data_IF_601456930524
#
_entry.id   IF_601456930524
#
_cell.length_a   1.000
_cell.length_b   1.000
_cell.length_c   1.000
_cell.angle_alpha   90.00
_cell.angle_beta   90.00
_cell.angle_gamma   90.00
#
_symmetry.space_group_name_H-M   'P 1'
#
loop_
_entity.id
_entity.type
_entity.pdbx_description
1 polymer ?
#
# COMPACT_ATOMS: atom_id res chain seq x y z
N UNK A 1 -17.57 2.44 -24.56
CA UNK A 1 -16.53 2.01 -23.38
C UNK A 1 -15.40 1.98 -23.20
N UNK A 2 -14.44 2.23 -22.77
CA UNK A 2 -13.00 1.60 -22.91
C UNK A 2 -13.02 0.87 -21.32
N UNK A 3 -13.01 -0.03 -21.18
CA UNK A 3 -13.16 -1.09 -19.91
C UNK A 3 -11.37 -1.00 -19.24
N UNK A 4 -11.31 -0.44 -18.01
CA UNK A 4 -10.03 -0.40 -18.09
C UNK A 4 -9.26 -1.72 -17.83
N UNK A 5 -7.86 -1.75 -18.87
CA UNK A 5 -7.26 -3.10 -19.70
C UNK A 5 -7.24 -3.90 -18.17
N UNK A 6 -6.91 -3.37 -16.53
CA UNK A 6 -6.32 -4.20 -15.12
C UNK A 6 -7.72 -4.75 -14.38
N UNK A 7 -8.24 -4.42 -15.18
CA UNK A 7 -10.12 -5.06 -14.72
C UNK A 7 -10.15 -6.49 -15.59
N UNK A 8 -9.93 -6.34 -17.17
CA UNK A 8 -10.04 -7.09 -17.93
C UNK A 8 -9.00 -8.22 -17.81
N UNK A 9 -8.14 -8.22 -17.38
CA UNK A 9 -6.52 -9.07 -17.45
C UNK A 9 -7.09 -9.53 -16.02
N UNK A 10 -8.11 -8.77 -15.02
CA UNK A 10 -7.88 -9.74 -13.72
C UNK A 10 -7.91 -11.12 -13.58
N UNK A 11 -6.55 -11.87 -12.65
CA UNK A 11 -6.96 -13.23 -12.78
C UNK A 11 -8.18 -13.66 -11.92
N UNK A 12 -8.41 -14.82 -12.40
CA UNK A 12 -9.97 -15.19 -12.15
C UNK A 12 -9.70 -16.99 -11.81
N UNK A 13 -8.32 -17.00 -10.79
CA UNK A 13 -8.16 -18.39 -10.90
C UNK A 13 -6.78 -18.03 -9.67
N UNK A 14 -6.97 -19.46 -9.13
CA UNK A 14 -5.53 -18.93 -7.87
C UNK A 14 -4.29 -19.45 -8.71
N UNK A 15 -4.09 -20.56 -9.86
CA UNK A 15 -3.03 -20.87 -10.14
C UNK A 15 -2.18 -19.19 -11.04
N UNK A 16 -2.91 -17.71 -11.85
CA UNK A 16 -2.41 -17.17 -12.32
C UNK A 16 -2.55 -16.09 -11.05
N UNK A 17 -2.82 -16.21 -9.95
CA UNK A 17 -2.78 -15.23 -8.73
C UNK A 17 -0.92 -15.14 -8.16
N UNK A 18 -0.56 -14.20 -7.69
CA UNK A 18 0.56 -14.07 -7.75
C UNK A 18 0.82 -13.89 -6.10
N UNK A 19 1.12 -14.12 -5.63
CA UNK A 19 1.15 -14.52 -3.88
C UNK A 19 2.38 -14.95 -3.37
N UNK A 20 2.44 -14.84 -2.21
CA UNK A 20 3.47 -16.10 -1.54
C UNK A 20 3.31 -17.29 -1.08
N UNK A 21 4.43 -18.60 -1.83
CA UNK A 21 4.02 -19.84 -1.80
C UNK A 21 3.20 -20.42 -0.66
N UNK A 22 3.43 -19.92 0.58
CA UNK A 22 2.54 -20.13 2.18
C UNK A 22 1.08 -19.61 1.37
N UNK A 23 0.75 -19.08 1.37
CA UNK A 23 -0.50 -18.12 1.51
C UNK A 23 -1.36 -18.76 -0.08
N UNK A 24 -0.51 -19.04 -1.00
CA UNK A 24 -1.09 -20.10 -2.07
C UNK A 24 -1.41 -21.39 -1.47
N UNK A 25 -0.65 -22.31 -0.28
CA UNK A 25 -1.06 -23.21 0.14
C UNK A 25 -2.50 -23.19 0.65
N UNK A 26 -2.54 -22.01 1.49
CA UNK A 26 -3.79 -21.64 2.74
C UNK A 26 -4.87 -21.66 1.50
N UNK A 27 -5.16 -20.46 0.73
CA UNK A 27 -5.74 -20.40 -0.20
C UNK A 27 -6.20 -21.99 -0.82
N UNK A 28 -5.34 -22.53 -1.37
CA UNK A 28 -5.48 -24.08 -2.28
C UNK A 28 -6.40 -25.27 -1.21
N UNK A 29 -6.33 -24.99 0.17
CA UNK A 29 -6.93 -25.80 1.16
C UNK A 29 -7.88 -25.28 1.44
N UNK A 30 -8.18 -24.01 1.73
CA UNK A 30 -8.99 -23.49 1.78
C UNK A 30 -10.52 -23.68 0.48
N UNK A 31 -10.07 -23.33 -1.02
CA UNK A 31 -10.95 -23.64 -1.85
C UNK A 31 -11.33 -25.61 -1.54
N UNK A 32 -10.22 -26.60 -1.49
CA UNK A 32 -10.38 -27.49 -1.65
C UNK A 32 -11.55 -28.40 -0.08
N UNK A 33 -11.47 -27.58 0.99
CA UNK A 33 -12.18 -27.95 2.03
C UNK A 33 -13.40 -27.34 2.06
N UNK A 34 -13.89 -26.43 1.12
CA UNK A 34 -15.32 -25.72 0.75
C UNK A 34 -15.29 -24.99 2.26
N UNK A 35 -13.97 -24.24 2.96
CA UNK A 35 -13.95 -23.08 4.13
C UNK A 35 -14.51 -21.91 3.51
N UNK A 36 -15.72 -21.98 4.45
CA UNK A 36 -16.22 -20.46 4.22
C UNK A 36 -15.75 -19.53 5.44
N UNK A 37 -14.71 -19.55 5.48
CA UNK A 37 -13.88 -18.45 6.54
C UNK A 37 -14.06 -17.34 6.26
N UNK A 38 -13.98 -16.13 6.94
CA UNK A 38 -13.84 -14.67 6.60
C UNK A 38 -12.72 -14.12 6.54
N UNK A 39 -12.55 -13.35 5.40
CA UNK A 39 -11.10 -12.55 5.72
C UNK A 39 -10.62 -11.21 5.82
N UNK A 40 -10.09 -10.48 6.34
CA UNK A 40 -9.27 -9.50 5.80
C UNK A 40 -8.22 -9.06 5.75
N UNK A 41 -8.01 -9.01 4.40
CA UNK A 41 -6.68 -8.39 2.92
C UNK A 41 -6.41 -7.31 3.70
N UNK A 42 -4.92 -7.27 3.89
CA UNK A 42 -4.86 -5.98 4.37
C UNK A 42 -3.77 -5.79 3.29
N UNK A 43 -3.08 -4.64 2.60
CA UNK A 43 -1.47 -4.69 2.34
C UNK A 43 -1.30 -3.21 1.30
N UNK A 44 -0.36 -3.34 0.70
CA UNK A 44 -0.13 -1.62 -0.06
C UNK A 44 -1.31 -1.46 -1.29
N UNK A 45 -1.44 -0.22 -1.90
CA UNK A 45 -2.76 -0.19 -2.90
C UNK A 45 -1.97 -1.23 -4.25
N UNK A 46 -2.85 -2.17 -5.34
CA UNK A 46 -2.12 -2.59 -6.16
C UNK A 46 -1.90 -4.23 -5.86
N UNK A 47 -1.90 -4.98 -5.09
CA UNK A 47 -1.22 -5.94 -4.94
C UNK A 47 -2.02 -7.07 -4.86
N UNK A 48 -3.62 -7.00 -5.44
CA UNK A 48 -4.23 -8.09 -5.59
C UNK A 48 -5.36 -8.38 -4.64
N UNK A 49 -5.64 -7.14 -3.69
CA UNK A 49 -6.56 -7.42 -2.18
C UNK A 49 -7.92 -8.20 -2.89
N UNK A 50 -8.34 -6.99 -4.18
CA UNK A 50 -9.89 -7.51 -4.01
C UNK A 50 -9.50 -8.65 -5.03
N UNK A 51 -8.72 -8.75 -5.92
CA UNK A 51 -8.83 -9.90 -7.17
C UNK A 51 -8.77 -11.26 -5.91
N UNK A 52 -7.74 -11.71 -5.11
CA UNK A 52 -8.10 -13.05 -4.42
C UNK A 52 -9.32 -13.17 -3.73
N UNK A 53 -9.98 -12.00 -3.18
CA UNK A 53 -11.70 -12.28 -2.35
C UNK A 53 -12.21 -12.46 -4.05
N UNK A 54 -12.20 -12.46 -5.05
CA UNK A 54 -13.27 -12.70 -6.40
C UNK A 54 -12.48 -13.80 -6.33
N UNK A 55 -11.44 -14.62 -6.27
CA UNK A 55 -10.60 -15.77 -6.48
C UNK A 55 -11.61 -16.75 -6.36
N UNK A 56 -11.15 -16.38 -4.65
CA UNK A 56 -11.76 -17.19 -3.57
C UNK A 56 -13.59 -17.96 -3.47
N UNK A 57 -13.95 -16.13 -3.91
CA UNK A 57 -15.66 -16.85 -3.86
C UNK A 57 -16.14 -17.43 -5.42
N UNK A 58 -15.41 -17.18 -6.06
CA UNK A 58 -15.68 -18.16 -7.32
C UNK A 58 -15.36 -19.43 -7.44
N UNK A 59 -14.04 -19.19 -6.64
CA UNK A 59 -13.69 -21.02 -6.52
C UNK A 59 -14.35 -22.08 -5.65
N UNK A 60 -15.21 -21.08 -4.48
CA UNK A 60 -16.02 -21.91 -3.78
C UNK A 60 -17.27 -21.97 -4.18
N UNK A 61 -17.72 -21.74 -5.57
CA UNK A 61 -19.05 -21.72 -5.58
C UNK A 61 -20.32 -21.00 -5.48
N UNK A 62 -19.56 -20.33 -4.75
CA UNK A 62 -21.12 -19.57 -3.58
C UNK A 62 -21.41 -18.13 -4.43
N UNK A 63 -22.82 -17.85 -4.33
CA UNK A 63 -23.55 -16.63 -4.35
C UNK A 63 -22.68 -15.30 -3.44
N UNK A 64 -22.18 -14.49 -4.37
CA UNK A 64 -21.55 -12.90 -3.11
C UNK A 64 -21.66 -12.06 -4.43
N UNK A 65 -21.83 -10.97 -3.26
CA UNK A 65 -21.99 -9.39 -3.48
C UNK A 65 -21.47 -8.60 -3.04
N UNK A 66 -20.67 -7.95 -3.72
CA UNK A 66 -19.65 -6.68 -3.66
C UNK A 66 -20.32 -5.60 -2.86
N UNK A 67 -19.72 -5.02 -2.14
CA UNK A 67 -20.11 -3.63 -1.09
C UNK A 67 -18.51 -2.72 -1.61
N UNK A 68 -19.05 -1.28 -1.79
CA UNK A 68 -17.51 -0.62 -1.74
C UNK A 68 -18.33 0.54 -0.64
N UNK A 69 -17.15 0.30 0.19
CA UNK A 69 -17.08 1.41 1.68
C UNK A 69 -17.31 2.55 1.77
N UNK A 70 -16.50 3.02 0.41
CA UNK A 70 -16.34 4.67 0.33
C UNK A 70 -17.63 4.90 -0.64
N UNK A 71 -18.75 4.23 -1.32
CA UNK A 71 -19.57 5.07 -1.86
C UNK A 71 -21.03 4.49 -1.35
N UNK A 72 -20.95 2.88 -1.17
CA UNK A 72 -22.27 2.54 -0.91
C UNK A 72 -23.06 3.02 0.51
N UNK A 73 -24.51 3.17 0.51
CA UNK A 73 -24.90 3.50 1.50
C UNK A 73 -25.07 2.26 2.67
N UNK A 74 -25.48 2.66 4.02
CA UNK A 74 -25.73 1.92 5.09
C UNK A 74 -27.14 0.53 4.96
N UNK A 75 -28.16 1.53 3.87
CA UNK A 75 -28.98 0.49 3.58
C UNK A 75 -28.80 -0.84 1.99
N UNK A 76 -28.13 -0.11 1.45
CA UNK A 76 -27.33 -1.03 0.62
C UNK A 76 -26.51 -2.22 1.33
N UNK A 77 -25.82 -1.63 2.57
CA UNK A 77 -25.12 -2.76 3.41
C UNK A 77 -26.14 -4.04 3.43
N UNK A 78 -27.04 -3.68 4.54
CA UNK A 78 -28.44 -4.04 5.25
C UNK A 78 -28.80 -5.15 4.05
N UNK A 79 -29.18 -5.00 2.93
CA UNK A 79 -30.05 -5.23 1.16
C UNK A 79 -28.80 -6.68 1.21
N UNK A 80 -27.71 -6.13 1.11
CA UNK A 80 -26.63 -7.11 0.46
C UNK A 80 -26.02 -8.18 1.38
N UNK A 81 -26.27 -8.24 2.58
CA UNK A 81 -26.09 -9.03 3.81
C UNK A 81 -27.14 -10.24 3.46
N UNK A 82 -28.47 -9.63 3.22
CA UNK A 82 -29.40 -10.71 2.95
C UNK A 82 -29.62 -11.34 1.93
N UNK A 83 -28.63 -11.09 1.00
CA UNK A 83 -28.89 -11.58 -0.62
C UNK A 83 -27.79 -12.76 -0.92
N UNK A 84 -26.83 -12.84 -0.19
CA UNK A 84 -25.93 -13.60 -1.13
C UNK A 84 -25.01 -14.07 0.87
N UNK A 85 -24.56 -15.53 0.36
CA UNK A 85 -23.56 -15.88 1.54
C UNK A 85 -22.44 -15.53 1.31
N UNK A 86 -21.47 -15.01 0.59
CA UNK A 86 -20.23 -13.76 0.48
C UNK A 86 -20.58 -12.68 0.24
N UNK A 87 -20.11 -11.81 1.27
CA UNK A 87 -20.02 -10.30 1.51
C UNK A 87 -18.32 -9.84 0.68
N UNK A 88 -18.11 -9.40 -0.49
CA UNK A 88 -16.90 -8.46 -0.28
C UNK A 88 -16.93 -7.27 -0.23
N UNK A 89 -16.15 -7.02 0.22
CA UNK A 89 -16.22 -4.94 0.89
C UNK A 89 -14.76 -5.21 0.47
N UNK A 90 -14.94 -3.83 -0.38
CA UNK A 90 -13.98 -3.09 -0.66
C UNK A 90 -13.44 -1.71 0.34
N UNK A 91 -12.44 -1.25 0.89
CA UNK A 91 -11.45 -0.29 1.84
C UNK A 91 -12.22 0.00 3.24
N UNK A 92 -12.70 -1.32 4.02
CA UNK A 92 -13.42 -1.64 5.28
C UNK A 92 -13.11 -0.17 6.14
N UNK A 93 -12.14 -0.14 5.87
CA UNK A 93 -11.41 1.07 6.97
C UNK A 93 -12.40 2.48 6.79
N UNK A 94 -12.93 2.59 5.85
CA UNK A 94 -14.33 3.67 5.68
C UNK A 94 -15.67 3.49 6.03
N UNK A 95 -15.49 2.15 6.35
CA UNK A 95 -16.82 2.00 7.41
C UNK A 95 -16.65 2.75 8.77
N UNK A 96 -17.78 3.77 8.93
CA UNK A 96 -18.00 3.83 10.08
C UNK A 96 -18.18 3.00 11.11
N UNK A 97 -18.02 3.55 12.30
CA UNK A 97 -18.56 2.20 13.57
C UNK A 97 -19.81 1.58 13.70
N UNK A 98 -20.60 2.40 13.65
CA UNK A 98 -21.99 1.86 13.16
C UNK A 98 -22.31 0.97 12.37
N UNK A 99 -21.51 1.35 10.95
CA UNK A 99 -21.70 0.24 9.67
C UNK A 99 -20.79 -1.22 10.12
N UNK A 100 -19.72 -0.80 10.70
CA UNK A 100 -18.86 -2.23 11.08
C UNK A 100 -19.96 -3.17 12.10
N UNK A 101 -20.54 -2.36 13.20
CA UNK A 101 -21.36 -3.23 14.69
C UNK A 101 -22.26 -3.95 13.38
N UNK A 102 -23.08 -3.58 12.33
CA UNK A 102 -24.00 -4.01 11.49
C UNK A 102 -23.56 -5.76 10.91
N UNK A 103 -22.36 -5.42 10.86
CA UNK A 103 -21.52 -6.55 10.32
C UNK A 103 -22.07 -8.12 11.69
N UNK A 104 -21.28 -8.12 12.58
CA UNK A 104 -21.19 -8.82 13.84
C UNK A 104 -22.23 -9.99 14.30
N UNK A 105 -23.41 -9.59 14.15
CA UNK A 105 -24.83 -10.24 14.05
C UNK A 105 -25.00 -11.21 13.15
N UNK A 106 -23.99 -11.36 12.40
CA UNK A 106 -23.85 -11.52 10.73
C UNK A 106 -23.24 -12.65 10.49
N UNK A 107 -22.08 -12.34 11.22
CA UNK A 107 -20.72 -13.18 11.44
C UNK A 107 -20.79 -13.95 12.62
N UNK A 108 -21.52 -13.31 13.82
CA UNK A 108 -21.55 -14.01 14.85
C UNK A 108 -22.50 -15.17 14.68
N UNK A 109 -23.22 -15.66 13.75
CA UNK A 109 -24.25 -16.61 13.67
C UNK A 109 -23.42 -17.20 12.51
N UNK A 110 -22.42 -17.07 11.53
CA UNK A 110 -22.16 -17.81 10.62
C UNK A 110 -23.21 -17.34 9.40
N UNK A 111 -24.19 -16.94 9.64
CA UNK A 111 -25.10 -16.37 8.28
C UNK A 111 -24.56 -15.58 7.14
N UNK A 112 -23.15 -14.62 7.18
CA UNK A 112 -22.41 -14.08 5.80
C UNK A 112 -20.59 -14.61 6.09
N UNK A 113 -20.28 -14.90 4.64
CA UNK A 113 -19.13 -15.01 5.07
C UNK A 113 -18.58 -13.65 4.62
N UNK A 114 -17.77 -12.92 5.13
CA UNK A 114 -16.93 -11.45 4.56
C UNK A 114 -15.70 -11.74 3.73
N UNK A 115 -15.25 -10.83 3.33
CA UNK A 115 -13.86 -10.78 2.32
C UNK A 115 -13.89 -9.45 2.25
N UNK A 116 -13.30 -8.72 3.11
CA UNK A 116 -12.71 -7.42 3.52
C UNK A 116 -11.22 -7.35 2.64
N UNK A 117 -11.13 -6.34 2.14
CA UNK A 117 -10.00 -5.81 1.78
C UNK A 117 -9.70 -4.45 2.66
N UNK A 118 -8.54 -4.03 2.77
CA UNK A 118 -8.02 -2.47 3.28
C UNK A 118 -6.53 -2.33 2.80
N UNK A 119 -5.86 -0.67 2.72
CA UNK A 119 -5.01 -0.02 2.49
C UNK A 119 -4.32 0.17 4.08
N UNK A 120 -4.95 0.33 5.22
CA UNK A 120 -4.55 0.27 6.19
C UNK A 120 -4.61 -1.00 7.14
N UNK A 121 -3.83 -0.52 8.08
CA UNK A 121 -3.28 -1.79 9.69
C UNK A 121 -4.69 -1.87 10.23
N UNK A 122 -5.17 -2.81 9.66
CA UNK A 122 -6.60 -3.57 10.59
C UNK A 122 -6.88 -3.37 11.97
N UNK A 123 -5.78 -3.21 13.07
CA UNK A 123 -5.51 -3.27 14.21
C UNK A 123 -5.50 -1.95 14.58
N UNK A 124 -5.87 -0.56 13.66
CA UNK A 124 -5.92 0.68 14.14
C UNK A 124 -7.37 1.42 13.86
N UNK A 125 -8.09 0.31 12.25
CA UNK A 125 -9.41 1.20 12.13
C UNK A 125 -10.31 0.31 11.92
N UNK A 126 -10.15 -1.08 12.74
CA UNK A 126 -11.23 -1.89 12.28
C UNK A 126 -11.66 -2.54 13.80
N UNK A 127 -12.63 -2.54 13.97
CA UNK A 127 -13.69 -2.90 15.32
C UNK A 127 -13.22 -3.98 16.12
N UNK A 128 -12.07 -4.28 17.37
CA UNK A 128 -11.26 -5.69 17.41
C UNK A 128 -12.46 -7.02 17.76
N UNK A 129 -13.80 -6.39 17.75
CA UNK A 129 -15.33 -7.71 17.70
C UNK A 129 -14.82 -8.58 15.55
N UNK A 130 -15.01 -7.69 15.10
CA UNK A 130 -14.73 -7.53 13.76
C UNK A 130 -13.30 -8.45 13.37
N UNK A 131 -12.59 -8.00 14.27
CA UNK A 131 -11.30 -8.76 13.70
C UNK A 131 -11.13 -10.70 14.27
N UNK A 132 -11.68 -10.00 15.86
CA UNK A 132 -11.71 -11.58 16.26
C UNK A 132 -12.58 -12.96 15.48
N UNK A 133 -13.75 -12.34 14.51
CA UNK A 133 -14.18 -13.15 13.87
C UNK A 133 -13.73 -13.26 12.14
N UNK A 134 -12.68 -13.11 12.32
CA UNK A 134 -12.04 -12.45 10.62
C UNK A 134 -10.43 -13.47 10.65
N UNK A 135 -9.84 -14.06 9.55
CA UNK A 135 -8.49 -14.12 9.38
C UNK A 135 -7.70 -13.12 9.11
N UNK A 136 -6.63 -12.60 9.69
CA UNK A 136 -6.11 -11.39 9.05
C UNK A 136 -4.79 -11.27 8.23
N UNK A 137 -4.55 -11.85 6.81
CA UNK A 137 -4.23 -11.72 6.19
C UNK A 137 -3.14 -10.84 4.99
N UNK A 138 -1.99 -10.25 5.15
CA UNK A 138 -1.52 -9.51 4.57
C UNK A 138 -1.03 -9.81 3.37
N UNK A 139 -1.04 -9.08 2.37
CA UNK A 139 -0.55 -9.01 1.14
C UNK A 139 0.40 -7.97 0.90
N UNK A 140 1.40 -9.05 0.36
CA UNK A 140 3.21 -7.98 0.20
C UNK A 140 2.69 -7.92 -1.65
N UNK A 141 3.90 -6.63 -1.72
CA UNK A 141 4.15 -6.11 -2.98
C UNK A 141 4.89 -7.53 -3.49
N UNK A 142 4.81 -7.65 -4.89
CA UNK A 142 5.62 -8.30 -5.87
C UNK A 142 6.77 -8.61 -5.79
N UNK A 143 7.78 -8.98 -6.04
CA UNK A 143 9.40 -9.21 -6.28
C UNK A 143 9.47 -8.43 -7.86
N UNK A 144 10.29 -7.93 -8.11
CA UNK A 144 10.75 -7.31 -9.32
C UNK A 144 10.57 -8.41 -10.41
N UNK A 145 11.02 -9.45 -10.37
CA UNK A 145 10.80 -10.66 -10.90
C UNK A 145 9.75 -11.32 -11.40
N UNK A 146 8.99 -11.53 -10.16
CA UNK A 146 7.43 -11.81 -9.81
C UNK A 146 6.58 -10.88 -11.05
N UNK A 147 7.01 -9.81 -11.05
CA UNK A 147 6.25 -8.76 -11.95
C UNK A 147 6.79 -8.94 -13.46
N UNK A 148 7.67 -8.59 -13.94
CA UNK A 148 8.31 -9.59 -15.04
C UNK A 148 7.50 -9.84 -15.62
N UNK A 149 7.45 -11.03 -14.93
CA UNK A 149 6.67 -12.20 -15.64
C UNK A 149 5.38 -12.17 -15.87
N UNK A 150 5.04 -11.87 -15.25
CA UNK A 150 3.78 -11.50 -15.17
C UNK A 150 3.38 -10.30 -16.33
N UNK A 151 3.80 -9.58 -16.58
CA UNK A 151 3.91 -8.55 -17.54
C UNK A 151 4.11 -9.30 -19.15
N UNK A 152 5.01 -9.87 -18.98
CA UNK A 152 5.63 -11.14 -20.02
C UNK A 152 4.59 -11.81 -20.61
N UNK A 153 3.78 -12.22 -19.28
CA UNK A 153 2.97 -13.24 -19.87
C UNK A 153 1.40 -12.48 -20.19
N UNK A 154 1.56 -11.59 -19.76
CA UNK A 154 0.22 -10.25 -20.60
C UNK A 154 0.95 -10.19 -21.66
N UNK A 155 1.18 -9.51 -21.81
CA UNK A 155 2.42 -9.40 -23.27
C UNK A 155 1.96 -10.44 -24.38
N UNK A 156 2.23 -11.78 -24.17
CA UNK A 156 2.60 -12.99 -25.44
C UNK A 156 0.80 -13.16 -25.38
N UNK A 157 0.11 -13.00 -23.96
CA UNK A 157 -1.38 -13.69 -24.16
C UNK A 157 -2.25 -12.50 -24.95
N UNK A 158 -1.86 -11.46 -24.82
CA UNK A 158 -2.89 -10.42 -24.88
C UNK A 158 -2.49 -9.36 -26.13
N UNK A 159 -1.11 -8.54 -26.47
CA UNK A 159 -0.11 -7.41 -27.08
C UNK A 159 0.78 -8.44 -28.38
N UNK A 160 1.05 -9.32 -27.97
CA UNK A 160 2.28 -9.88 -28.97
C UNK A 160 2.99 -9.12 -29.44
N UNK A 161 3.70 -7.88 -28.51
CA UNK A 161 4.62 -7.20 -28.64
C UNK A 161 5.72 -7.84 -28.70
N UNK A 162 7.09 -7.07 -29.59
CA UNK A 162 8.38 -7.44 -29.41
C UNK A 162 8.67 -6.01 -28.53
N UNK A 163 8.66 -6.97 -27.25
CA UNK A 163 9.89 -5.89 -26.43
C UNK A 163 10.88 -6.24 -25.86
N UNK A 164 11.68 -5.53 -25.79
CA UNK A 164 13.18 -6.21 -24.84
C UNK A 164 12.96 -6.41 -22.87
N UNK A 165 13.68 -6.97 -22.79
CA UNK A 165 13.39 -7.37 -21.26
C UNK A 165 13.48 -6.09 -20.47
N UNK A 166 14.31 -5.08 -20.77
CA UNK A 166 14.62 -4.09 -20.28
C UNK A 166 13.45 -3.02 -20.17
N UNK A 167 12.77 -3.11 -20.90
CA UNK A 167 11.33 -2.93 -21.29
C UNK A 167 10.20 -3.15 -19.87
N UNK A 168 10.33 -4.29 -19.91
CA UNK A 168 9.74 -4.99 -18.67
C UNK A 168 9.94 -4.28 -17.50
N UNK A 169 11.74 -4.40 -17.31
CA UNK A 169 12.18 -4.07 -15.82
C UNK A 169 11.96 -2.55 -15.26
N UNK A 170 12.17 -1.77 -16.68
CA UNK A 170 11.52 -0.75 -16.68
C UNK A 170 9.98 -0.36 -15.74
N UNK A 171 9.04 -0.56 -16.56
CA UNK A 171 7.64 -0.66 -16.41
C UNK A 171 7.26 -1.26 -15.12
N UNK A 172 7.70 -2.06 -14.78
CA UNK A 172 8.13 -2.92 -13.41
C UNK A 172 8.31 -2.00 -12.09
N UNK A 173 9.64 -1.06 -12.62
CA UNK A 173 10.33 0.16 -11.56
C UNK A 173 9.11 1.21 -11.17
N UNK A 174 8.76 1.78 -12.53
CA UNK A 174 7.81 2.83 -12.81
C UNK A 174 6.34 2.31 -12.27
N UNK A 175 6.19 1.21 -12.27
CA UNK A 175 4.75 1.04 -11.82
C UNK A 175 5.46 0.70 -10.03
N UNK A 176 6.22 1.22 -9.08
CA UNK A 176 6.57 1.08 -7.74
C UNK A 176 5.76 -0.71 -7.27
N UNK A 177 5.96 -1.43 -8.40
CA UNK A 177 5.72 -3.17 -8.19
C UNK A 177 4.33 -3.09 -8.28
N UNK A 178 2.91 -2.09 -7.91
CA UNK A 178 2.01 -2.26 -8.29
C UNK A 178 1.19 -2.90 -9.68
N UNK A 179 0.90 -3.97 -9.49
CA UNK A 179 0.20 -4.34 -10.78
C UNK A 179 -0.63 -3.81 -11.69
N UNK A 180 -1.62 -2.89 -10.85
CA UNK A 180 -2.45 -2.00 -11.63
C UNK A 180 -1.56 -1.24 -12.49
N UNK A 181 -0.65 -0.11 -11.88
CA UNK A 181 -0.30 0.50 -12.36
C UNK A 181 1.08 -0.16 -13.58
N UNK A 182 1.68 -1.27 -13.33
CA UNK A 182 1.92 -1.68 -14.20
C UNK A 182 1.16 -1.91 -15.94
N UNK A 183 0.35 -3.00 -15.27
CA UNK A 183 -0.66 -3.22 -16.28
C UNK A 183 -1.47 -2.26 -17.43
N UNK A 184 -1.16 -1.09 -16.21
CA UNK A 184 -1.91 0.12 -17.44
C UNK A 184 -0.69 0.70 -17.90
N UNK A 185 0.89 0.76 -17.62
CA UNK A 185 1.90 1.41 -18.60
C UNK A 185 2.00 0.86 -19.81
N UNK A 186 1.94 -1.41 -19.48
CA UNK A 186 1.75 -1.44 -20.57
C UNK A 186 0.98 -1.80 -21.83
N UNK A 187 -0.13 -1.43 -21.32
CA UNK A 187 -1.23 -0.69 -22.18
C UNK A 187 -1.23 0.24 -22.78
N UNK A 188 -0.58 1.13 -22.43
CA UNK A 188 0.18 2.41 -22.79
C UNK A 188 1.25 2.29 -24.00
N UNK A 189 1.61 1.20 -23.57
CA UNK A 189 3.04 1.15 -24.16
C UNK A 189 1.98 0.34 -25.36
N UNK A 190 1.20 -0.52 -25.82
CA UNK A 190 0.84 -1.47 -26.90
C UNK A 190 0.05 -0.45 -27.17
N UNK A 191 -0.72 0.31 -27.30
CA UNK A 191 -1.41 1.53 -27.90
C UNK A 191 -0.80 2.70 -28.80
N UNK A 192 0.29 2.81 -28.11
CA UNK A 192 1.94 3.46 -28.95
C UNK A 192 2.57 2.73 -29.80
N UNK A 193 2.79 1.38 -29.38
CA UNK A 193 3.20 0.79 -30.42
C UNK A 193 3.17 1.25 -31.84
N UNK A 194 1.93 0.85 -32.08
CA UNK A 194 1.50 0.32 -33.79
C UNK A 194 2.74 0.04 -34.79
N UNK A 195 2.97 -1.36 -34.40
CA UNK A 195 3.46 -1.86 -35.00
C UNK A 195 5.26 -1.44 -35.72
N UNK A 196 5.45 -0.73 -34.39
CA UNK A 196 6.91 -0.25 -34.27
C UNK A 196 7.27 -0.82 -33.25
N UNK A 197 8.92 -1.05 -33.65
CA UNK A 197 9.84 -1.37 -32.45
C UNK A 197 9.86 -0.59 -31.62
N UNK A 198 9.81 -0.54 -30.30
CA UNK A 198 10.08 0.25 -29.22
C UNK A 198 10.81 0.21 -28.56
N UNK A 199 12.41 1.61 -28.76
CA UNK A 199 13.18 1.74 -27.50
C UNK A 199 13.12 2.03 -26.39
N UNK A 200 13.55 1.58 -25.34
CA UNK A 200 13.68 1.84 -24.00
C UNK A 200 13.60 2.99 -24.10
N UNK A 201 14.26 4.27 -24.88
CA UNK A 201 13.98 5.98 -24.94
C UNK A 201 12.64 6.53 -25.19
N UNK A 202 11.76 5.59 -26.38
CA UNK A 202 10.74 5.59 -26.71
C UNK A 202 9.80 5.67 -25.66
N UNK A 203 9.78 4.93 -24.45
CA UNK A 203 9.15 4.59 -23.29
C UNK A 203 9.20 4.91 -22.39
N UNK A 204 10.74 5.84 -22.24
CA UNK A 204 11.05 6.78 -21.07
C UNK A 204 10.26 8.46 -21.41
N UNK A 205 10.01 8.47 -23.13
CA UNK A 205 9.41 10.23 -23.25
C UNK A 205 8.08 9.56 -23.19
N UNK A 206 7.34 8.46 -23.28
CA UNK A 206 5.83 8.21 -22.82
C UNK A 206 5.45 8.04 -21.52
N UNK A 207 6.23 7.33 -20.54
CA UNK A 207 6.21 7.14 -19.41
C UNK A 207 7.58 7.66 -18.61
N UNK A 208 7.11 9.17 -18.11
CA UNK A 208 7.89 9.70 -17.60
C UNK A 208 8.73 9.03 -16.49
N UNK A 209 10.26 8.96 -16.27
CA UNK A 209 10.97 8.41 -15.30
C UNK A 209 10.05 9.46 -13.68
N UNK A 210 8.98 8.95 -13.08
CA UNK A 210 9.17 9.60 -12.07
C UNK A 210 10.66 9.25 -11.49
N UNK A 211 10.93 10.63 -11.57
CA UNK A 211 12.83 10.63 -10.87
C UNK A 211 12.68 10.39 -9.54
N UNK A 212 12.15 9.47 -9.14
CA UNK A 212 12.78 8.43 -8.02
C UNK A 212 14.28 8.45 -8.06
N UNK A 213 15.27 9.12 -8.15
CA UNK A 213 16.82 8.86 -8.07
C UNK A 213 16.57 8.02 -6.96
N UNK A 214 16.45 6.77 -6.84
CA UNK A 214 16.69 5.61 -6.51
C UNK A 214 17.22 4.50 -7.11
N UNK A 215 18.85 5.21 -6.92
CA UNK A 215 19.91 4.24 -7.26
C UNK A 215 19.10 2.73 -7.35
N UNK A 216 19.56 2.02 -8.46
CA UNK A 216 19.63 0.23 -8.83
C UNK A 216 18.61 -0.70 -7.53
N UNK A 217 19.04 -0.49 -7.00
CA UNK A 217 18.60 -1.14 -6.05
C UNK A 217 18.13 -0.66 -4.74
N UNK A 218 16.35 -1.55 -4.41
CA UNK A 218 15.79 -1.12 -3.23
C UNK A 218 16.02 -0.53 -1.93
N UNK A 219 17.67 -0.82 -1.79
CA UNK A 219 18.68 -1.11 -0.38
C UNK A 219 18.81 0.43 0.09
N UNK A 220 18.74 0.97 -1.50
CA UNK A 220 19.20 2.80 -0.93
C UNK A 220 18.18 3.88 -0.39
N UNK A 221 16.90 3.45 -0.79
CA UNK A 221 15.93 4.01 -0.19
C UNK A 221 15.58 4.03 1.36
N UNK A 222 15.99 2.47 1.95
CA UNK A 222 16.08 2.30 3.39
C UNK A 222 17.08 2.62 3.84
N UNK A 223 18.38 3.11 3.12
CA UNK A 223 19.43 3.62 3.63
C UNK A 223 19.52 5.68 3.97
N UNK A 224 18.72 6.04 2.77
CA UNK A 224 18.11 7.39 3.20
C UNK A 224 17.60 7.73 3.96
N UNK A 225 16.31 7.03 4.58
CA UNK A 225 15.71 7.32 5.88
C UNK A 225 16.28 6.66 6.51
N UNK A 226 17.34 6.19 6.52
CA UNK A 226 18.26 5.43 8.22
C UNK A 226 19.52 6.73 8.07
N UNK A 227 19.27 7.06 7.09
CA UNK A 227 20.91 7.98 6.94
C UNK A 227 19.73 9.67 7.94
N UNK A 228 19.40 9.73 7.49
CA UNK A 228 18.11 11.06 7.50
C UNK A 228 18.01 11.04 9.10
N UNK A 229 17.37 9.67 9.43
CA UNK A 229 17.00 9.59 10.99
C UNK A 229 18.41 9.63 11.64
N UNK A 230 19.64 8.90 11.19
CA UNK A 230 21.08 9.25 11.81
C UNK A 230 21.21 10.61 12.25
N UNK A 231 21.08 11.42 10.84
CA UNK A 231 21.72 13.10 10.38
C UNK A 231 20.65 13.65 11.71
N UNK A 232 19.32 13.87 11.94
CA UNK A 232 18.75 13.97 12.89
C UNK A 232 19.37 14.08 14.26
N UNK A 233 19.17 12.44 14.62
CA UNK A 233 20.20 12.51 15.96
C UNK A 233 21.64 13.14 16.28
N UNK A 234 22.24 12.76 15.24
CA UNK A 234 23.94 13.45 14.90
C UNK A 234 23.24 14.48 15.18
N UNK A 235 22.51 15.34 15.32
CA UNK A 235 22.69 17.13 14.93
C UNK A 235 23.24 17.68 13.98
N UNK A 236 23.23 16.93 12.13
CA UNK A 236 24.30 17.40 11.67
C UNK A 236 22.72 17.79 10.63
N UNK A 237 22.56 18.76 10.71
CA UNK A 237 21.65 19.75 9.85
C UNK A 237 21.73 19.64 8.70
N UNK A 238 22.97 19.93 7.96
CA UNK A 238 23.06 19.97 6.61
C UNK A 238 22.97 18.94 6.22
N UNK A 239 23.61 17.48 6.63
CA UNK A 239 22.76 16.41 6.08
C UNK A 239 21.27 15.93 6.35
N UNK A 240 21.05 15.94 7.35
CA UNK A 240 19.33 16.11 7.81
C UNK A 240 18.49 16.72 6.92
N UNK A 241 19.08 17.99 5.79
CA UNK A 241 18.21 18.44 4.86
C UNK A 241 18.59 18.05 3.61
N UNK A 242 19.81 17.63 3.67
CA UNK A 242 20.17 16.71 2.61
C UNK A 242 19.36 15.32 2.08
N UNK A 243 19.47 14.49 3.05
CA UNK A 243 18.64 13.29 2.61
C UNK A 243 17.30 13.27 2.99
N UNK A 244 17.17 14.28 3.87
CA UNK A 244 15.28 14.91 3.88
C UNK A 244 15.10 15.42 2.38
N UNK A 245 15.38 16.09 1.72
CA UNK A 245 15.08 16.38 0.17
C UNK A 245 15.30 15.36 -0.84
N UNK A 246 16.36 14.34 -0.63
CA UNK A 246 16.26 13.21 -1.52
C UNK A 246 15.20 12.44 -1.25
N UNK A 247 14.68 12.15 0.37
CA UNK A 247 13.44 11.73 0.30
C UNK A 247 12.37 12.44 -0.06
N UNK A 248 11.91 13.50 -0.09
CA UNK A 248 11.13 14.53 -0.76
C UNK A 248 10.90 14.37 -2.31
N UNK A 249 12.26 14.38 -3.44
CA UNK A 249 12.02 14.34 -4.09
C UNK A 249 11.70 12.33 -4.79
N UNK A 250 11.83 11.72 -3.63
CA UNK A 250 11.42 9.86 -3.97
C UNK A 250 9.70 10.09 -4.17
N UNK A 251 9.43 11.01 -3.59
CA UNK A 251 7.89 11.34 -3.03
C UNK A 251 7.67 10.47 -1.91
N UNK A 252 8.23 9.97 -1.02
CA UNK A 252 8.28 9.24 0.08
C UNK A 252 7.78 10.35 1.48
N UNK A 253 6.74 10.77 1.11
CA UNK A 253 6.37 11.53 2.16
C UNK A 253 5.69 11.25 3.80
N UNK A 254 5.38 9.91 3.33
CA UNK A 254 4.87 8.60 4.58
C UNK A 254 6.35 8.93 5.68
N UNK A 255 7.51 7.54 4.78
CA UNK A 255 8.39 7.90 5.20
C UNK A 255 8.97 8.49 5.78
N UNK A 256 8.90 10.08 5.22
CA UNK A 256 10.11 11.24 6.01
C UNK A 256 9.48 11.62 7.16
N UNK A 257 7.55 12.19 7.08
CA UNK A 257 7.19 12.09 8.48
C UNK A 257 7.53 11.42 9.45
N UNK A 258 7.31 10.55 9.22
CA UNK A 258 7.27 9.27 10.59
C UNK A 258 8.62 9.27 11.14
N UNK A 259 9.57 9.04 10.04
CA UNK A 259 11.04 9.65 10.83
C UNK A 259 11.20 10.67 11.58
N UNK A 260 10.10 12.29 11.00
CA UNK A 260 10.47 13.25 12.08
C UNK A 260 9.72 13.36 12.88
N UNK A 261 8.66 12.96 12.89
CA UNK A 261 8.04 12.43 14.07
C UNK A 261 8.76 11.43 15.41
N UNK A 262 8.91 10.12 14.71
CA UNK A 262 9.77 9.49 15.77
C UNK A 262 10.78 10.14 16.13
N UNK A 263 11.41 10.96 15.24
CA UNK A 263 12.69 11.74 16.01
C UNK A 263 13.12 12.65 17.06
N UNK A 264 11.41 13.38 16.77
CA UNK A 264 11.06 14.48 17.73
C UNK A 264 10.93 14.01 18.67
N UNK A 265 10.09 12.63 19.61
CA UNK A 265 9.72 12.29 20.84
C UNK A 265 10.55 11.13 21.12
N UNK A 266 11.66 10.26 20.37
CA UNK A 266 12.69 9.63 20.72
C UNK A 266 13.94 10.02 21.17
N UNK A 267 14.28 10.91 20.30
CA UNK A 267 15.73 11.53 20.49
C UNK A 267 15.43 12.94 20.87
N UNK A 268 14.69 13.54 21.16
CA UNK A 268 14.57 15.08 21.05
C UNK A 268 13.73 14.91 22.63
N UNK A 269 12.57 14.37 22.35
CA UNK A 269 11.90 14.16 23.92
C UNK A 269 11.56 15.55 24.55
N UNK A 270 12.10 15.40 26.15
CA UNK A 270 11.63 16.42 27.46
C UNK A 270 12.56 17.45 27.01
N UNK A 271 13.87 16.89 26.15
CA UNK A 271 14.58 18.31 25.89
C UNK A 271 14.28 19.45 25.24
N UNK A 272 13.37 19.35 24.74
CA UNK A 272 13.05 20.15 23.46
C UNK A 272 11.34 19.86 23.33
N UNK A 273 10.04 20.09 23.98
CA UNK A 273 9.21 18.97 24.40
C UNK A 273 8.59 19.96 23.10
N UNK A 274 8.06 21.18 21.98
CA UNK A 274 7.56 22.30 22.04
C UNK A 274 8.01 21.64 20.07
N UNK A 275 8.99 20.80 20.02
CA UNK A 275 9.42 20.18 18.76
C UNK A 275 8.44 19.59 18.17
N UNK A 276 7.99 18.58 18.98
CA UNK A 276 7.07 17.85 18.48
C UNK A 276 5.89 18.25 17.98
N UNK A 277 5.41 18.94 18.95
CA UNK A 277 4.06 19.96 18.36
C UNK A 277 4.32 20.41 16.93
N UNK A 278 5.82 21.47 16.92
CA UNK A 278 5.71 21.98 15.62
C UNK A 278 6.33 21.02 14.30
N UNK A 279 6.85 19.56 14.30
CA UNK A 279 6.53 19.03 13.37
C UNK A 279 5.05 18.55 13.00
N UNK A 280 4.34 18.20 13.80
CA UNK A 280 3.05 18.05 13.48
C UNK A 280 2.23 19.50 12.79
N UNK A 281 2.44 20.76 13.46
CA UNK A 281 2.31 21.54 12.58
C UNK A 281 2.60 22.31 11.49
N UNK A 282 3.90 21.54 11.53
CA UNK A 282 4.53 21.87 9.72
C UNK A 282 4.20 20.66 8.89
N UNK A 283 3.94 19.47 9.14
CA UNK A 283 3.48 18.55 8.49
C UNK A 283 2.10 19.01 7.73
N UNK A 284 1.03 19.28 8.67
CA UNK A 284 -0.61 20.08 8.29
C UNK A 284 -0.58 21.14 7.79
N UNK A 285 0.76 22.01 7.49
CA UNK A 285 0.83 22.90 6.66
C UNK A 285 1.36 22.49 5.69
N UNK A 286 2.14 21.37 5.15
CA UNK A 286 2.63 20.84 3.84
C UNK A 286 1.49 19.93 3.55
N UNK A 287 0.16 19.63 4.23
CA UNK A 287 -0.67 19.14 3.49
C UNK A 287 -1.71 19.87 3.11
N UNK A 288 -1.95 21.00 3.67
CA UNK A 288 -2.49 22.62 2.78
C UNK A 288 -2.33 22.95 1.91
N UNK A 289 -0.55 23.27 1.68
CA UNK A 289 -0.57 24.24 1.20
C UNK A 289 0.33 23.27 -0.45
N UNK A 290 0.73 21.98 -0.24
CA UNK A 290 1.43 21.17 -1.29
C UNK A 290 2.51 21.39 -1.77
N UNK A 291 2.84 20.93 -2.92
CA UNK A 291 4.55 21.46 -3.71
C UNK A 291 3.91 22.38 -4.47
N UNK A 292 4.76 23.24 -5.00
CA UNK A 292 6.35 23.48 -4.69
C UNK A 292 6.98 24.07 -3.51
N UNK A 293 6.00 25.08 -2.64
CA UNK A 293 6.03 25.99 -1.58
C UNK A 293 5.77 24.76 -0.35
N UNK A 294 5.50 24.02 0.12
CA UNK A 294 5.11 22.65 1.15
C UNK A 294 6.61 22.49 1.94
N UNK A 295 7.40 22.54 1.07
CA UNK A 295 8.97 22.40 1.04
C UNK A 295 9.47 23.28 2.68
N UNK A 296 8.97 24.24 2.71
CA UNK A 296 9.42 25.48 3.68
C UNK A 296 9.36 24.93 5.08
N UNK A 297 7.95 24.68 5.25
CA UNK A 297 7.82 24.09 6.57
C UNK A 297 8.45 22.96 7.18
N UNK A 298 8.68 21.88 6.24
CA UNK A 298 9.38 21.14 6.03
C UNK A 298 10.60 21.00 6.40
N UNK A 299 11.34 21.69 5.63
CA UNK A 299 12.98 22.49 5.90
C UNK A 299 12.76 22.92 7.19
N UNK A 300 12.02 23.94 7.93
CA UNK A 300 11.83 24.29 8.94
C UNK A 300 11.61 22.83 9.93
N UNK A 301 10.84 22.13 10.40
CA UNK A 301 11.46 21.40 10.81
C UNK A 301 11.63 20.50 11.12
N UNK A 302 12.65 19.98 10.22
CA UNK A 302 14.07 19.31 9.99
C UNK A 302 15.38 20.21 10.41
N UNK A 303 15.47 21.09 10.37
CA UNK A 303 16.38 21.93 11.12
C UNK A 303 16.07 22.24 12.38
N UNK A 304 14.50 22.07 13.34
CA UNK A 304 14.33 22.38 14.34
C UNK A 304 14.44 20.93 15.38
N UNK A 305 14.12 19.54 14.41
CA UNK A 305 14.34 18.71 15.02
C UNK A 305 16.43 18.28 15.23
N UNK A 306 17.02 18.62 14.39
CA UNK A 306 18.44 18.81 13.88
C UNK A 306 19.15 19.21 15.16
N UNK A 307 18.52 20.83 15.18
CA UNK A 307 19.35 21.68 16.07
C UNK A 307 19.17 21.58 17.74
N UNK A 308 17.73 20.79 17.42
CA UNK A 308 17.29 21.03 18.96
C UNK A 308 18.08 19.85 20.00
N UNK A 309 17.96 20.67 21.30
CA UNK A 309 18.80 19.68 22.40
C UNK A 309 18.06 17.88 22.41
N UNK A 310 19.14 16.87 22.72
CA UNK A 310 18.65 15.48 22.67
C UNK A 310 18.74 15.24 24.26
N UNK A 311 17.20 14.67 24.69
CA UNK A 311 17.37 13.78 25.33
C UNK A 311 16.68 12.06 24.86
N UNK A 312 16.64 11.09 25.08
CA UNK A 312 16.13 10.20 25.02
C UNK A 312 15.29 9.01 26.34
N UNK A 313 15.59 10.34 27.45
CA UNK A 313 14.85 9.71 28.59
C UNK A 313 13.64 9.52 28.64
N UNK A 314 12.98 10.10 27.93
CA UNK A 314 11.24 9.32 27.53
C UNK A 314 11.35 7.92 27.43
N UNK A 315 11.96 8.14 26.37
CA UNK A 315 11.94 5.96 25.50
C UNK A 315 12.88 5.58 26.49
N UNK A 316 13.65 5.60 26.96
CA UNK A 316 14.28 4.40 28.36
C UNK A 316 13.16 4.16 29.33
N UNK A 317 12.31 4.91 29.67
CA UNK A 317 11.54 5.08 30.85
C UNK A 317 10.10 4.32 30.04
N UNK A 318 9.96 4.81 29.14
CA UNK A 318 8.77 3.89 28.51
C UNK A 318 9.45 2.30 27.92
N UNK A 319 10.63 2.09 27.62
CA UNK A 319 11.22 0.57 27.45
C UNK A 319 11.29 0.06 28.84
N UNK A 320 11.49 0.24 29.59
CA UNK A 320 11.87 -0.28 31.06
C UNK A 320 10.06 -0.59 31.39
N UNK A 321 8.96 0.86 31.62
CA UNK A 321 7.96 0.13 31.96
C UNK A 321 7.41 -0.85 31.09
N UNK A 322 7.68 -1.23 29.65
CA UNK A 322 6.96 -2.46 28.78
C UNK A 322 8.03 -3.59 29.39
N UNK A 323 8.85 -3.52 29.86
CA UNK A 323 9.55 -4.41 30.06
C UNK A 323 8.97 -5.80 31.42
N UNK A 324 8.19 -4.56 32.20
CA UNK A 324 7.22 -5.70 33.27
C UNK A 324 6.04 -5.87 32.60
#
# INVERSE_FOLDING_TARGET
MNKNLANLIRPNNLKDFICDNNLKIIFENIIKNNDLRSFIFYGPPGVGKTTISYILANSLNVSYTYFNAAIDKKDDLIHKLQLNKILIIDEIHRLNKDKQDILLPYLENDLITVYATTTENPYFKINPALRSRCSIIELKKPTKEQLIKYLENINNSKFNLNLDKKIYEYLALQSGLDFRVAINNLDLVNKLSKNKHLEIKDIQNIIPSIQFSSDKDGDNHCDYLSAFHKSLRGSDADAALYYGFLIVKSGDFDGLFRRMICASYEDVGLAAPNVATNVLNAIQAFERIGMPEGYLPIANAILQIALAPKSNSAMKAASNAFSF
#
